data_IF_564297818154
#
_entry.id   IF_564297818154
#
_cell.length_a   1.000
_cell.length_b   1.000
_cell.length_c   1.000
_cell.angle_alpha   90.00
_cell.angle_beta   90.00
_cell.angle_gamma   90.00
#
_symmetry.space_group_name_H-M   'P 1'
#
loop_
_entity.id
_entity.type
_entity.pdbx_description
1 polymer ?
#
# COMPACT_ATOMS: atom_id res chain seq x y z
N UNK A 1 -12.75 7.78 -13.06
CA UNK A 1 -13.22 7.68 -11.68
C UNK A 1 -12.02 7.02 -11.08
N UNK A 2 -11.69 6.43 -10.17
CA UNK A 2 -11.08 6.10 -9.48
C UNK A 2 -11.79 4.78 -8.72
N UNK A 3 -11.05 3.37 -8.97
CA UNK A 3 -10.92 2.00 -8.86
C UNK A 3 -11.26 1.44 -7.43
N UNK A 4 -11.29 2.71 -6.52
CA UNK A 4 -10.43 1.90 -5.34
C UNK A 4 -11.93 2.96 -4.51
N UNK A 5 -12.34 1.68 -3.41
CA UNK A 5 -13.71 2.04 -2.84
C UNK A 5 -13.63 2.05 -1.88
N UNK A 6 -12.72 1.64 -0.90
CA UNK A 6 -12.51 2.44 0.33
C UNK A 6 -12.24 3.65 0.78
N UNK A 7 -13.17 3.78 2.45
CA UNK A 7 -13.65 4.75 2.60
C UNK A 7 -11.87 6.09 3.44
N UNK A 8 -11.43 4.62 3.94
CA UNK A 8 -10.16 5.30 4.58
C UNK A 8 -9.05 4.13 3.71
N UNK A 9 -7.80 4.52 3.76
CA UNK A 9 -6.63 4.05 3.81
C UNK A 9 -5.82 3.91 4.88
N UNK A 10 -4.91 2.64 5.22
CA UNK A 10 -3.94 2.68 6.67
C UNK A 10 -2.70 2.38 6.11
N UNK A 11 -2.06 3.53 6.40
CA UNK A 11 -0.56 3.04 6.54
C UNK A 11 0.21 2.93 7.22
N UNK A 12 1.88 2.32 6.54
CA UNK A 12 2.12 2.04 8.03
C UNK A 12 3.22 3.09 8.17
N UNK A 13 3.88 3.88 9.31
CA UNK A 13 5.11 4.53 9.36
C UNK A 13 6.12 3.43 9.65
N UNK A 14 7.05 3.91 9.34
CA UNK A 14 8.43 3.20 10.14
C UNK A 14 8.95 4.32 11.15
N UNK A 15 9.99 3.99 11.77
CA UNK A 15 10.96 4.65 12.56
C UNK A 15 11.17 5.68 12.17
N UNK A 16 11.70 6.31 10.96
CA UNK A 16 11.97 7.34 10.28
C UNK A 16 10.54 8.52 10.05
N UNK A 17 9.20 7.75 10.16
CA UNK A 17 8.32 8.61 10.61
C UNK A 17 7.86 8.36 8.59
N UNK A 18 8.65 7.34 7.72
CA UNK A 18 8.07 7.43 6.37
C UNK A 18 7.48 6.27 6.43
N UNK A 19 6.48 6.55 5.27
CA UNK A 19 5.26 5.67 5.14
C UNK A 19 6.46 4.13 4.37
N UNK A 20 6.04 3.23 4.79
CA UNK A 20 6.14 1.98 4.24
C UNK A 20 6.03 1.83 2.50
N UNK A 21 7.32 1.27 1.73
CA UNK A 21 6.76 0.50 0.81
C UNK A 21 7.40 -0.87 0.83
N UNK A 22 6.53 -2.00 -0.26
CA UNK A 22 7.11 -3.01 -0.90
C UNK A 22 7.58 -3.11 -2.06
N UNK A 23 8.75 -4.03 -2.22
CA UNK A 23 8.94 -4.43 -3.60
C UNK A 23 8.75 -6.00 -3.73
N UNK A 24 8.65 -6.68 -4.59
CA UNK A 24 8.58 -7.65 -4.65
C UNK A 24 10.02 -8.50 -5.86
N UNK A 25 10.67 -9.42 -4.68
CA UNK A 25 12.11 -9.67 -5.03
C UNK A 25 12.21 -10.27 -6.38
N UNK A 26 11.52 -10.59 -6.83
CA UNK A 26 11.76 -11.64 -8.44
C UNK A 26 10.63 -11.32 -9.34
N UNK A 27 9.96 -9.51 -8.79
CA UNK A 27 8.82 -9.25 -9.71
C UNK A 27 9.46 -8.00 -10.27
N UNK A 28 8.50 -7.13 -11.25
CA UNK A 28 9.03 -5.83 -11.70
C UNK A 28 8.26 -4.98 -11.28
N UNK A 29 7.67 -5.25 -9.95
CA UNK A 29 6.14 -3.89 -9.24
C UNK A 29 6.43 -4.12 -8.21
N UNK A 30 6.56 -2.72 -7.37
CA UNK A 30 6.33 -2.51 -6.14
C UNK A 30 5.40 -1.36 -5.71
N UNK A 31 5.07 -0.70 -4.70
CA UNK A 31 4.29 -0.15 -4.46
C UNK A 31 4.27 0.50 -2.53
N UNK A 32 3.39 1.45 -2.28
CA UNK A 32 3.04 2.36 -1.19
C UNK A 32 2.15 1.16 -0.64
N UNK A 33 2.92 0.31 0.74
CA UNK A 33 1.71 -0.54 1.56
C UNK A 33 0.33 0.49 1.70
N UNK A 34 -0.58 -0.46 1.38
CA UNK A 34 -1.95 0.61 2.04
C UNK A 34 -3.06 -0.86 2.51
N UNK A 35 -3.44 -0.75 3.58
CA UNK A 35 -4.91 -1.47 3.87
C UNK A 35 -6.33 -1.15 3.80
N UNK A 36 -7.10 -1.45 3.83
CA UNK A 36 -8.06 -0.96 3.59
C UNK A 36 -9.43 -1.20 5.43
N UNK A 37 -8.47 -1.68 5.98
CA UNK A 37 -8.54 -1.66 8.03
C UNK A 37 -7.38 -1.50 8.61
N UNK A 38 -7.27 -1.34 9.67
CA UNK A 38 -6.48 -1.12 10.64
C UNK A 38 -5.97 -2.90 10.74
N UNK A 39 -6.73 -3.90 11.03
CA UNK A 39 -6.85 -5.23 11.22
C UNK A 39 -5.94 -5.51 10.19
N UNK A 40 -6.17 -5.01 8.93
CA UNK A 40 -5.28 -5.90 7.75
C UNK A 40 -3.99 -5.04 7.69
N UNK A 41 -3.67 -4.21 8.34
CA UNK A 41 -2.50 -3.82 8.79
C UNK A 41 -1.85 -4.48 9.43
N UNK A 42 -2.48 -4.49 10.67
CA UNK A 42 -1.55 -5.25 11.51
C UNK A 42 -1.19 -6.76 11.31
N UNK A 43 -2.02 -7.32 11.08
CA UNK A 43 -1.89 -8.84 10.33
C UNK A 43 -0.61 -8.72 9.50
N UNK A 44 -0.80 -7.87 8.49
CA UNK A 44 0.77 -7.76 7.69
C UNK A 44 1.85 -7.24 8.12
N UNK A 45 1.65 -6.87 9.00
CA UNK A 45 3.15 -6.54 10.21
C UNK A 45 3.13 -8.06 11.20
N UNK A 46 2.31 -9.12 11.51
CA UNK A 46 2.46 -9.94 12.36
C UNK A 46 2.56 -11.23 11.09
N UNK A 47 2.29 -10.94 10.09
CA UNK A 47 2.97 -12.16 9.43
C UNK A 47 3.93 -12.18 8.71
N UNK A 48 4.68 -10.77 8.13
CA UNK A 48 5.66 -10.47 7.67
C UNK A 48 7.26 -10.02 8.50
N UNK A 49 6.49 -9.95 10.03
CA UNK A 49 7.67 -9.58 10.39
C UNK A 49 8.03 -7.91 10.93
N UNK A 50 7.34 -6.90 9.82
CA UNK A 50 6.89 -5.32 9.71
C UNK A 50 7.03 -5.07 11.08
N UNK A 51 7.75 -4.17 11.02
CA UNK A 51 7.27 -3.34 12.65
C UNK A 51 6.71 -1.90 11.84
N UNK A 52 6.04 -1.35 12.48
CA UNK A 52 5.25 -0.13 12.24
C UNK A 52 5.34 0.96 13.51
N UNK A 53 6.28 1.62 13.42
CA UNK A 53 5.79 2.57 14.25
C UNK A 53 4.84 3.25 14.83
N UNK A 54 3.64 3.79 13.68
CA UNK A 54 2.60 3.90 13.95
C UNK A 54 1.39 3.42 12.85
N UNK A 55 0.13 3.09 13.04
CA UNK A 55 -0.57 3.13 11.77
C UNK A 55 -1.37 4.36 11.60
N UNK A 56 -1.49 4.67 10.43
CA UNK A 56 -2.30 6.17 10.24
C UNK A 56 -3.38 5.78 9.26
N UNK A 57 -4.29 6.69 8.97
CA UNK A 57 -5.30 7.08 8.15
C UNK A 57 -5.30 7.75 7.47
N UNK A 58 -6.17 7.64 6.35
CA UNK A 58 -6.16 8.99 5.45
C UNK A 58 -7.43 8.63 4.95
N UNK A 59 -8.04 9.23 4.96
CA UNK A 59 -10.03 9.81 4.56
C UNK A 59 -9.86 9.97 2.80
N UNK A 60 -10.59 8.76 2.22
CA UNK A 60 -10.01 8.74 0.71
C UNK A 60 -10.98 9.49 -0.05
N UNK A 61 -11.84 10.71 0.87
CA UNK A 61 -13.13 11.53 0.87
C UNK A 61 -12.72 12.76 0.82
N UNK A 62 -11.04 12.99 1.78
CA UNK A 62 -10.15 14.31 1.36
C UNK A 62 -9.04 13.97 0.08
N UNK A 63 -9.76 15.06 -0.71
CA UNK A 63 -8.77 14.94 -2.06
C UNK A 63 -7.37 15.49 -1.87
N UNK A 64 -7.39 17.27 -1.20
CA UNK A 64 -6.36 17.30 -0.85
C UNK A 64 -5.13 16.22 -0.12
N UNK A 65 -5.64 15.79 0.86
CA UNK A 65 -4.77 14.59 1.57
C UNK A 65 -4.23 13.84 0.65
N UNK A 66 -4.80 13.58 -0.14
CA UNK A 66 -5.10 12.08 -1.34
C UNK A 66 -3.58 12.64 -2.06
N UNK A 67 -4.01 14.01 -2.87
CA UNK A 67 -3.56 14.25 -4.19
C UNK A 67 -1.66 14.65 -3.32
N UNK A 68 -1.51 15.30 -2.50
CA UNK A 68 -0.56 15.88 -1.57
C UNK A 68 0.20 14.04 -0.84
N UNK A 69 -0.26 13.19 -0.78
CA UNK A 69 0.11 11.60 -0.62
C UNK A 69 0.87 11.13 -2.05
N UNK A 70 0.33 11.41 -3.18
CA UNK A 70 0.89 10.85 -4.07
C UNK A 70 1.62 11.70 -4.56
N UNK A 71 1.65 12.79 -4.90
CA UNK A 71 2.81 13.61 -4.94
C UNK A 71 4.23 13.14 -4.21
N UNK A 72 4.17 12.92 -2.84
CA UNK A 72 5.22 12.61 -2.38
C UNK A 72 5.90 10.89 -2.31
N UNK A 73 4.83 10.76 -2.60
CA UNK A 73 5.60 9.29 -3.19
C UNK A 73 6.13 9.13 -4.09
N UNK A 74 5.30 9.73 -5.52
CA UNK A 74 5.83 9.79 -6.85
C UNK A 74 7.36 10.03 -6.70
N UNK A 75 7.50 11.64 -6.17
CA UNK A 75 9.07 11.91 -5.02
C UNK A 75 9.80 11.30 -5.25
N UNK A 76 9.71 9.76 -4.65
CA UNK A 76 10.29 8.59 -4.28
C UNK A 76 10.23 7.31 -5.54
N UNK A 77 9.83 8.09 -6.70
CA UNK A 77 9.75 6.70 -7.84
C UNK A 77 9.06 5.81 -7.50
N UNK A 78 7.67 6.09 -6.66
CA UNK A 78 6.96 5.23 -6.59
C UNK A 78 5.49 5.36 -7.17
N UNK A 79 5.39 4.45 -7.80
CA UNK A 79 4.17 4.98 -8.80
C UNK A 79 3.12 3.89 -8.69
N UNK A 80 2.70 2.94 -7.47
CA UNK A 80 1.34 2.32 -7.72
C UNK A 80 1.71 2.16 -6.04
N UNK A 81 0.09 1.92 -5.44
CA UNK A 81 0.10 1.76 -4.32
C UNK A 81 -0.77 -0.12 -4.48
N UNK A 82 0.33 -0.63 -2.90
CA UNK A 82 -0.53 -2.04 -3.12
C UNK A 82 -1.55 -2.04 -1.69
N UNK A 83 -2.50 -2.73 -2.49
CA UNK A 83 -3.65 -2.96 -1.17
C UNK A 83 -3.69 -3.56 -0.79
N UNK A 84 -4.07 -4.05 0.46
CA UNK A 84 -4.21 -4.99 1.30
C UNK A 84 -3.70 -6.68 1.26
N UNK A 85 -2.06 -5.87 0.84
CA UNK A 85 -0.92 -7.46 0.59
C UNK A 85 -1.05 -8.09 1.74
N UNK A 86 -1.65 -9.57 1.13
CA UNK A 86 -1.68 -10.45 1.85
C UNK A 86 -0.38 -11.50 2.06
N UNK A 87 0.71 -11.36 2.48
CA UNK A 87 1.46 -11.87 2.68
C UNK A 87 1.34 -13.09 2.48
N UNK A 88 0.68 -13.75 3.53
CA UNK A 88 0.42 -14.89 3.69
C UNK A 88 0.09 -15.64 2.06
N UNK A 89 -0.78 -15.39 1.60
CA UNK A 89 -1.03 -15.93 0.47
C UNK A 89 -0.51 -15.48 -0.81
N UNK A 90 0.30 -14.41 -0.74
CA UNK A 90 0.81 -13.45 -1.66
C UNK A 90 -0.20 -13.05 -3.00
N UNK A 91 -0.73 -12.59 -2.30
CA UNK A 91 -1.57 -11.66 -3.18
C UNK A 91 -2.03 -10.25 -2.63
N UNK A 92 -1.60 -9.02 -3.57
CA UNK A 92 -2.49 -8.07 -3.43
C UNK A 92 -3.34 -7.25 -4.25
N UNK A 93 -3.45 -6.12 -4.45
CA UNK A 93 -4.39 -5.01 -5.36
C UNK A 93 -3.31 -3.94 -5.73
N UNK A 94 -3.00 -3.73 -7.07
CA UNK A 94 -2.05 -2.77 -7.55
C UNK A 94 -2.42 -1.86 -7.98
N UNK A 95 -2.66 -0.63 -7.32
CA UNK A 95 -3.46 0.44 -7.85
C UNK A 95 -2.61 1.42 -8.23
N UNK A 96 -2.79 1.69 -9.39
CA UNK A 96 -1.41 3.00 -10.52
C UNK A 96 -2.14 4.21 -10.09
N UNK A 97 -1.65 5.39 -10.07
CA UNK A 97 -1.59 6.45 -9.67
C UNK A 97 -2.08 7.23 -10.65
N UNK A 98 -2.90 7.96 -11.21
CA UNK A 98 -3.53 8.45 -12.35
C UNK A 98 -3.58 10.34 -12.07
N UNK A 99 -2.14 11.17 -12.16
CA UNK A 99 -2.43 12.24 -11.64
C UNK A 99 -2.37 12.14 -10.18
N UNK A 100 -2.82 13.07 -9.50
CA UNK A 100 -3.20 13.28 -8.10
C UNK A 100 -3.86 12.59 -7.59
N UNK A 101 -4.30 11.04 -8.43
CA UNK A 101 -5.63 10.18 -7.78
C UNK A 101 -5.01 9.04 -7.73
N UNK A 102 -6.24 7.97 -7.73
CA UNK A 102 -6.09 6.36 -7.57
C UNK A 102 -6.87 6.27 -9.18
N UNK A 103 -6.05 5.26 -9.38
CA UNK A 103 -6.35 4.78 -10.70
C UNK A 103 -6.85 3.42 -11.10
N UNK A 104 -6.31 2.80 -12.18
CA UNK A 104 -6.63 1.24 -12.18
C UNK A 104 -6.39 0.26 -11.72
N UNK A 105 -7.43 -0.96 -10.78
CA UNK A 105 -6.07 -1.78 -9.70
C UNK A 105 -6.43 -3.01 -10.60
N UNK A 106 -5.43 -3.54 -10.34
CA UNK A 106 -5.03 -4.71 -10.84
C UNK A 106 -4.69 -6.19 -9.74
N UNK A 107 -5.54 -7.14 -9.86
CA UNK A 107 -4.48 -7.77 -8.80
C UNK A 107 -3.17 -8.73 -9.06
N UNK A 108 -2.42 -8.81 -8.25
CA UNK A 108 -0.97 -9.14 -8.19
C UNK A 108 -1.00 -10.05 -7.53
N UNK A 109 -0.06 -11.58 -7.95
CA UNK A 109 0.31 -12.91 -7.33
C UNK A 109 1.68 -12.60 -7.10
N UNK A 110 2.33 -13.01 -6.26
CA UNK A 110 3.53 -13.59 -5.86
C UNK A 110 3.64 -14.68 -4.59
N UNK A 111 5.22 -15.31 -4.91
CA UNK A 111 5.49 -16.57 -4.16
C UNK A 111 4.94 -16.47 -2.73
N UNK A 112 4.19 -16.60 -1.71
CA UNK A 112 4.61 -15.94 -0.62
C UNK A 112 5.63 -17.30 0.15
N UNK A 113 6.48 -16.62 1.15
CA UNK A 113 7.50 -16.93 1.78
C UNK A 113 7.37 -18.33 1.96
N UNK A 114 6.30 -18.64 2.53
CA UNK A 114 6.15 -19.94 3.20
C UNK A 114 6.09 -21.22 2.38
N UNK A 115 5.98 -20.77 0.94
CA UNK A 115 5.71 -21.34 -0.22
C UNK A 115 7.48 -21.42 -1.21
N UNK A 116 8.25 -20.82 -0.52
CA UNK A 116 9.62 -20.23 -1.36
C UNK A 116 10.85 -21.90 -0.67
#
# INVERSE_FOLDING_TARGET
MSALECKELYFLLDSAGAMSAYQEKDASWAGLLAFSSEDRARDFCSESGAQAREIVALPTSDRASVAALIRQVKARAIRYLLLDLDYRRGRCIQVEFEGDDFGEAKERQFVPPAAR
#
